data_IF_216335253882
#
_entry.id   IF_216335253882
#
_cell.length_a   1.000
_cell.length_b   1.000
_cell.length_c   1.000
_cell.angle_alpha   90.00
_cell.angle_beta   90.00
_cell.angle_gamma   90.00
#
_symmetry.space_group_name_H-M   'P 1'
#
loop_
_entity.id
_entity.type
_entity.pdbx_description
1 polymer ?
#
# COMPACT_ATOMS: atom_id res chain seq x y z
N UNK A 1 8.89 21.74 -3.06
CA UNK A 1 8.23 22.85 -3.22
C UNK A 1 8.01 23.34 -4.34
N UNK A 2 7.46 22.43 -4.53
CA UNK A 2 6.61 22.49 -6.06
C UNK A 2 5.30 23.37 -5.63
N UNK A 3 4.50 24.66 -6.79
CA UNK A 3 3.77 25.41 -6.00
C UNK A 3 3.63 25.93 -5.13
N UNK A 4 5.14 26.13 -3.87
CA UNK A 4 4.99 27.31 -3.22
C UNK A 4 5.93 28.44 -3.48
N UNK A 5 5.63 29.57 -2.90
CA UNK A 5 6.81 30.96 -3.38
C UNK A 5 7.98 30.38 -3.10
N UNK A 6 8.34 29.14 -2.48
CA UNK A 6 10.00 29.04 -2.50
C UNK A 6 10.43 28.22 -4.22
N UNK A 7 9.06 28.29 -5.03
CA UNK A 7 9.19 27.27 -6.17
C UNK A 7 9.98 28.40 -6.79
N UNK A 8 11.41 28.87 -7.21
CA UNK A 8 11.96 29.57 -8.05
C UNK A 8 13.27 28.90 -8.47
N UNK A 9 13.55 29.49 -9.72
CA UNK A 9 14.32 29.04 -10.42
C UNK A 9 15.74 29.10 -9.86
N UNK A 10 15.97 29.78 -8.67
CA UNK A 10 17.32 30.15 -7.31
C UNK A 10 17.28 29.06 -6.32
N UNK A 11 15.37 28.67 -6.20
CA UNK A 11 15.72 27.38 -5.22
C UNK A 11 15.83 25.92 -5.98
N UNK A 12 16.00 25.79 -7.22
CA UNK A 12 16.50 24.43 -8.20
C UNK A 12 17.44 23.85 -7.88
N UNK A 13 17.43 22.77 -7.27
CA UNK A 13 19.01 21.96 -6.96
C UNK A 13 19.39 21.57 -9.14
N UNK A 14 20.73 21.67 -8.67
CA UNK A 14 21.61 21.75 -10.03
C UNK A 14 21.37 20.06 -10.33
N UNK A 15 21.75 19.27 -9.24
CA UNK A 15 21.70 18.20 -9.16
C UNK A 15 20.54 17.41 -9.88
N UNK A 16 19.29 18.01 -8.90
CA UNK A 16 18.21 17.33 -9.66
C UNK A 16 17.78 17.48 -10.87
N UNK A 17 18.34 18.62 -11.59
CA UNK A 17 17.88 19.15 -12.73
C UNK A 17 18.23 18.73 -14.07
N UNK A 18 20.06 18.24 -13.93
CA UNK A 18 20.76 17.46 -14.25
C UNK A 18 20.68 16.34 -14.56
N UNK A 19 19.97 15.41 -13.42
CA UNK A 19 19.29 13.83 -13.36
C UNK A 19 18.17 14.01 -14.06
N UNK A 20 17.22 15.10 -14.33
CA UNK A 20 16.01 15.04 -15.08
C UNK A 20 16.09 15.03 -16.71
N UNK A 21 17.61 16.21 -16.44
CA UNK A 21 17.85 16.33 -18.10
C UNK A 21 18.50 15.00 -18.65
N UNK A 22 19.08 14.48 -18.00
CA UNK A 22 19.71 12.96 -18.64
C UNK A 22 18.87 11.73 -18.67
N UNK A 23 18.11 12.08 -17.63
CA UNK A 23 16.23 10.89 -17.88
C UNK A 23 15.46 11.13 -19.21
N UNK A 24 15.40 12.72 -19.72
CA UNK A 24 14.83 12.84 -20.47
C UNK A 24 15.34 12.32 -22.05
N UNK A 25 16.80 13.13 -21.88
CA UNK A 25 18.04 12.65 -22.99
C UNK A 25 17.84 11.12 -23.25
N UNK A 26 18.11 10.24 -22.51
CA UNK A 26 18.00 8.50 -22.18
C UNK A 26 16.69 8.73 -23.02
N UNK A 27 16.31 8.83 -22.18
CA UNK A 27 14.31 8.34 -22.65
C UNK A 27 13.98 8.57 -24.67
N UNK A 28 14.50 10.13 -24.79
CA UNK A 28 14.28 10.48 -26.07
C UNK A 28 15.42 9.90 -26.89
N UNK A 29 16.32 9.62 -26.98
CA UNK A 29 17.55 8.77 -27.36
C UNK A 29 16.62 7.55 -27.57
N UNK A 30 16.23 6.84 -26.67
CA UNK A 30 15.77 5.31 -26.48
C UNK A 30 14.45 5.43 -27.50
N UNK A 31 13.52 6.22 -27.31
CA UNK A 31 12.59 6.37 -28.41
C UNK A 31 12.97 6.65 -30.02
N UNK A 32 13.78 7.48 -30.29
CA UNK A 32 14.12 8.17 -31.41
C UNK A 32 14.83 6.38 -32.10
N UNK A 33 15.39 5.65 -31.04
CA UNK A 33 15.99 4.45 -31.94
C UNK A 33 15.08 3.10 -31.80
N UNK A 34 14.17 3.69 -31.01
CA UNK A 34 12.57 2.21 -31.19
C UNK A 34 11.93 2.17 -32.63
N UNK A 35 11.38 0.85 -33.05
CA UNK A 35 9.84 1.64 -33.79
C UNK A 35 9.13 1.51 -32.89
N UNK A 36 8.37 2.96 -33.03
CA UNK A 36 7.19 3.62 -32.68
C UNK A 36 6.19 3.07 -32.69
N UNK A 37 6.06 1.81 -33.74
CA UNK A 37 4.63 0.95 -34.00
C UNK A 37 4.63 0.00 -33.59
N UNK A 38 5.88 -0.17 -32.52
CA UNK A 38 5.63 -1.79 -31.85
C UNK A 38 5.74 -1.25 -30.44
N UNK A 39 5.42 -0.03 -29.71
CA UNK A 39 5.36 0.23 -28.55
C UNK A 39 3.47 0.25 -27.40
N UNK A 40 3.17 -0.83 -28.44
CA UNK A 40 1.80 -1.89 -27.62
C UNK A 40 2.57 -2.51 -26.21
N UNK A 41 2.75 -2.10 -25.11
CA UNK A 41 3.01 -3.09 -24.24
C UNK A 41 1.26 -3.70 -23.71
N UNK A 42 1.55 -4.69 -23.31
CA UNK A 42 0.31 -5.27 -22.39
C UNK A 42 0.53 -4.41 -20.69
N UNK A 43 -0.73 -4.64 -20.20
CA UNK A 43 -0.92 -4.28 -19.15
C UNK A 43 -0.36 -5.11 -17.82
N UNK A 44 0.83 -4.25 -17.17
CA UNK A 44 1.76 -4.74 -16.32
C UNK A 44 1.60 -4.45 -14.39
N UNK A 45 1.33 -4.89 -13.66
CA UNK A 45 1.87 -4.46 -12.25
C UNK A 45 3.12 -4.25 -11.88
N UNK A 46 3.45 -3.46 -11.44
CA UNK A 46 4.24 -3.00 -11.03
C UNK A 46 4.59 -2.20 -9.84
N UNK A 47 5.54 -2.45 -9.01
CA UNK A 47 5.91 -1.50 -7.45
C UNK A 47 7.25 -1.51 -7.53
N UNK A 48 7.67 -0.36 -6.80
CA UNK A 48 9.47 -0.04 -6.26
C UNK A 48 9.34 -0.53 -5.09
N UNK A 49 10.76 -1.18 -4.91
CA UNK A 49 11.05 -1.54 -3.61
C UNK A 49 12.57 -0.65 -3.56
N UNK A 50 12.07 0.59 -2.67
CA UNK A 50 13.17 1.66 -2.53
C UNK A 50 14.71 1.25 -2.30
N UNK A 51 14.50 0.38 -1.37
CA UNK A 51 15.62 -0.01 -0.36
C UNK A 51 16.30 -1.00 -1.25
N UNK A 52 15.80 -1.70 -2.54
CA UNK A 52 16.84 -2.32 -3.55
C UNK A 52 17.10 -1.66 -4.66
N UNK A 53 16.68 -0.43 -5.01
CA UNK A 53 16.45 0.60 -5.87
C UNK A 53 15.63 -0.60 -7.57
N UNK A 54 14.95 -0.85 -7.22
CA UNK A 54 13.88 -2.46 -7.84
C UNK A 54 13.10 -1.43 -8.25
N UNK A 55 12.16 -1.96 -9.28
CA UNK A 55 11.02 -1.93 -9.33
C UNK A 55 10.61 -3.20 -10.18
N UNK A 56 9.94 -4.49 -9.78
CA UNK A 56 9.54 -5.53 -10.38
C UNK A 56 8.28 -5.09 -11.02
N UNK A 57 8.19 -5.70 -12.25
CA UNK A 57 6.68 -6.17 -12.54
C UNK A 57 6.29 -7.26 -13.05
N UNK A 58 5.34 -7.50 -13.06
CA UNK A 58 4.65 -8.95 -13.68
C UNK A 58 3.04 -9.05 -14.49
N UNK A 59 2.78 -9.42 -14.79
CA UNK A 59 1.55 -9.49 -16.28
C UNK A 59 0.21 -9.39 -15.48
N UNK A 60 -0.83 -8.59 -15.30
CA UNK A 60 -1.96 -8.72 -14.63
C UNK A 60 -2.50 -10.23 -14.91
N UNK A 61 -2.23 -11.38 -15.77
CA UNK A 61 -2.77 -12.86 -15.77
C UNK A 61 -2.30 -13.37 -14.33
N UNK A 62 -0.79 -13.13 -14.28
CA UNK A 62 -0.14 -13.37 -13.08
C UNK A 62 -0.72 -12.87 -11.93
N UNK A 63 -1.29 -11.67 -11.54
CA UNK A 63 -2.48 -10.33 -11.01
C UNK A 63 -3.49 -11.49 -10.36
N UNK A 64 -4.02 -11.91 -11.20
CA UNK A 64 -5.09 -12.75 -11.26
C UNK A 64 -5.04 -14.01 -10.61
N UNK A 65 -4.35 -14.61 -11.50
CA UNK A 65 -3.71 -16.00 -11.02
C UNK A 65 -3.06 -15.97 -9.23
N UNK A 66 -2.06 -14.93 -8.87
CA UNK A 66 -2.14 -15.13 -7.57
C UNK A 66 -3.38 -14.55 -6.41
N UNK A 67 -4.26 -13.73 -7.04
CA UNK A 67 -5.34 -13.32 -6.42
C UNK A 67 -6.25 -14.88 -6.07
N UNK A 68 -6.19 -15.57 -7.16
CA UNK A 68 -7.15 -16.98 -7.59
C UNK A 68 -6.53 -17.69 -6.32
N UNK A 69 -4.80 -18.11 -6.35
CA UNK A 69 -4.22 -19.17 -5.55
C UNK A 69 -4.82 -18.50 -4.28
N UNK A 70 -4.49 -17.12 -3.89
CA UNK A 70 -4.29 -16.88 -2.55
C UNK A 70 -6.40 -16.87 -1.58
N UNK A 71 -6.71 -16.75 -2.87
CA UNK A 71 -8.58 -17.52 -2.94
C UNK A 71 -8.76 -18.63 -2.08
N UNK A 72 -7.91 -19.34 -2.71
CA UNK A 72 -8.55 -21.22 -2.57
C UNK A 72 -7.58 -21.56 -1.90
N UNK A 73 -5.98 -20.84 -1.24
CA UNK A 73 -5.69 -21.09 0.36
C UNK A 73 -6.38 -20.95 1.50
N UNK A 74 -7.06 -19.52 1.12
CA UNK A 74 -7.77 -18.41 2.08
C UNK A 74 -9.10 -19.83 2.45
N UNK A 75 -9.85 -20.14 1.56
CA UNK A 75 -10.94 -21.50 1.43
C UNK A 75 -10.71 -22.74 2.20
N UNK A 76 -9.46 -23.68 1.91
CA UNK A 76 -8.96 -24.48 2.46
C UNK A 76 -8.18 -24.42 3.61
N UNK A 77 -7.60 -23.16 4.25
CA UNK A 77 -7.19 -23.16 5.40
C UNK A 77 -8.88 -22.74 6.55
N UNK A 78 -9.72 -22.19 6.23
CA UNK A 78 -10.62 -21.95 6.46
C UNK A 78 -11.69 -23.41 7.18
N UNK A 79 -11.95 -23.87 5.48
CA UNK A 79 -12.44 -25.25 6.12
C UNK A 79 -11.63 -26.67 6.76
N UNK A 80 -10.11 -26.46 6.66
CA UNK A 80 -9.09 -27.16 7.55
C UNK A 80 -9.44 -27.07 9.06
N UNK A 81 -9.43 -25.66 9.23
CA UNK A 81 -9.54 -24.95 10.33
C UNK A 81 -11.18 -25.26 11.61
N UNK A 82 -11.86 -25.50 10.59
CA UNK A 82 -13.61 -25.69 11.11
C UNK A 82 -13.38 -27.24 11.17
N UNK A 83 -12.81 -28.04 10.28
CA UNK A 83 -12.73 -29.27 10.17
C UNK A 83 -12.10 -29.68 12.06
N UNK A 84 -10.92 -29.41 12.20
CA UNK A 84 -9.84 -29.31 13.34
C UNK A 84 -10.56 -28.84 14.90
N UNK A 85 -12.06 -27.91 14.29
CA UNK A 85 -12.82 -27.48 15.56
C UNK A 85 -11.66 -26.17 16.17
N UNK A 86 -10.83 -25.52 15.60
CA UNK A 86 -9.85 -25.11 16.06
C UNK A 86 -10.79 -23.29 15.31
N UNK A 87 -11.63 -22.82 15.00
CA UNK A 87 -12.28 -21.80 14.19
C UNK A 87 -13.61 -22.35 14.59
N UNK A 88 -14.49 -21.18 14.80
CA UNK A 88 -15.92 -20.58 15.28
C UNK A 88 -15.99 -19.88 14.25
N UNK A 89 -17.36 -19.88 13.78
CA UNK A 89 -17.91 -18.94 12.73
C UNK A 89 -17.99 -18.07 13.29
N UNK A 90 -18.59 -17.93 14.36
CA UNK A 90 -19.02 -16.37 15.30
C UNK A 90 -17.37 -15.33 15.77
N UNK A 91 -16.63 -16.34 15.44
CA UNK A 91 -15.29 -15.75 16.30
C UNK A 91 -14.51 -15.15 14.93
N UNK A 92 -14.73 -15.95 13.96
CA UNK A 92 -14.47 -15.31 12.12
C UNK A 92 -15.48 -14.32 11.88
N UNK A 93 -16.38 -14.13 12.00
CA UNK A 93 -17.39 -13.31 11.70
C UNK A 93 -16.83 -12.04 12.95
N UNK A 94 -16.59 -12.18 13.96
CA UNK A 94 -16.54 -11.05 15.12
C UNK A 94 -14.88 -10.49 14.64
N UNK A 95 -14.24 -10.96 14.26
CA UNK A 95 -12.75 -10.74 13.75
C UNK A 95 -12.59 -10.31 12.58
N UNK A 96 -13.45 -10.32 11.30
CA UNK A 96 -13.40 -9.78 10.24
C UNK A 96 -14.44 -8.56 10.70
N UNK A 97 -15.44 -8.26 11.44
CA UNK A 97 -16.27 -6.83 12.19
C UNK A 97 -14.80 -6.02 12.51
N UNK A 98 -14.12 -6.63 12.97
CA UNK A 98 -13.04 -5.91 14.08
C UNK A 98 -11.83 -5.33 13.30
N UNK A 99 -11.17 -6.06 12.29
CA UNK A 99 -10.36 -5.48 11.63
C UNK A 99 -10.74 -5.13 10.71
N UNK A 100 -11.84 -4.71 10.03
CA UNK A 100 -12.34 -3.93 8.90
C UNK A 100 -12.49 -2.55 9.86
N UNK A 101 -13.14 -2.37 10.90
CA UNK A 101 -13.63 -1.40 11.78
C UNK A 101 -12.02 -0.77 12.23
N UNK A 102 -11.27 -1.24 12.30
CA UNK A 102 -9.86 -1.02 12.39
C UNK A 102 -9.06 -0.64 11.65
N UNK A 103 -9.22 -1.31 10.12
CA UNK A 103 -8.96 -0.74 8.66
C UNK A 103 -9.57 0.85 8.61
N UNK A 104 -10.81 0.86 9.24
CA UNK A 104 -11.22 2.05 8.43
C UNK A 104 -10.76 3.46 9.81
N UNK A 105 -10.72 3.07 10.60
CA UNK A 105 -10.03 3.90 11.79
C UNK A 105 -9.00 4.19 11.47
N UNK A 106 -7.81 3.31 11.37
CA UNK A 106 -6.26 3.56 10.92
C UNK A 106 -6.53 4.66 9.63
N UNK A 107 -7.45 4.01 8.11
CA UNK A 107 -7.57 5.55 6.80
C UNK A 107 -7.67 6.53 8.01
N UNK A 108 -8.90 7.05 8.47
CA UNK A 108 -9.36 8.43 9.14
C UNK A 108 -8.10 8.29 9.57
N UNK A 109 -7.61 7.97 10.89
CA UNK A 109 -6.64 8.51 11.74
C UNK A 109 -5.12 9.03 10.62
N UNK A 110 -4.57 8.17 9.72
CA UNK A 110 -3.78 8.37 8.85
C UNK A 110 -3.95 9.94 7.51
N UNK A 111 -5.29 10.61 7.11
CA UNK A 111 -5.63 11.27 6.97
C UNK A 111 -6.21 12.36 8.12
N UNK A 112 -6.72 12.45 9.61
CA UNK A 112 -6.93 13.27 10.34
C UNK A 112 -5.23 13.76 10.20
N UNK A 113 -4.30 13.06 10.66
CA UNK A 113 -2.76 13.07 11.24
C UNK A 113 -2.13 13.29 10.16
N UNK A 114 -2.61 13.57 8.72
CA UNK A 114 -1.96 14.29 7.60
C UNK A 114 -2.20 15.68 7.78
N UNK A 115 -3.64 15.78 7.71
CA UNK A 115 -4.05 17.46 7.38
C UNK A 115 -3.50 18.26 9.13
N UNK A 116 -3.60 17.59 10.52
CA UNK A 116 -2.41 18.13 11.31
C UNK A 116 -1.21 18.36 10.79
N UNK A 117 -0.87 17.19 10.23
CA UNK A 117 0.83 17.90 10.52
C UNK A 117 0.90 18.69 9.36
N UNK A 118 0.71 19.09 8.10
CA UNK A 118 0.28 19.75 7.16
C UNK A 118 -0.49 21.36 7.88
N UNK A 119 -0.94 21.37 8.78
CA UNK A 119 -1.66 22.68 9.37
C UNK A 119 -0.67 23.28 10.59
N UNK A 120 0.76 22.66 11.16
CA UNK A 120 1.88 22.86 11.79
C UNK A 120 2.65 22.85 11.13
N UNK A 121 3.06 22.41 9.49
CA UNK A 121 4.08 22.89 9.26
C UNK A 121 4.11 23.85 7.58
N UNK A 122 4.27 25.75 7.76
CA UNK A 122 3.68 25.69 6.78
C UNK A 122 4.36 25.25 5.12
N UNK A 123 5.54 24.39 5.00
CA UNK A 123 6.17 23.42 4.12
C UNK A 123 5.50 22.52 3.26
N UNK A 124 4.48 21.83 4.52
CA UNK A 124 3.94 20.74 3.97
C UNK A 124 2.81 20.39 3.14
N UNK A 125 3.36 20.09 1.64
CA UNK A 125 2.16 20.27 0.59
C UNK A 125 0.96 19.23 0.77
N UNK A 126 -0.14 19.50 0.79
CA UNK A 126 -1.39 18.76 0.64
C UNK A 126 -1.12 17.57 -0.46
N UNK A 127 -0.52 18.41 -1.91
CA UNK A 127 -0.51 17.53 -3.00
C UNK A 127 0.70 16.44 -3.16
N UNK A 128 1.88 16.16 -1.99
CA UNK A 128 2.82 15.18 -1.80
C UNK A 128 3.55 15.17 -0.69
N UNK A 129 4.30 14.09 -0.99
CA UNK A 129 5.40 13.86 0.21
C UNK A 129 6.59 15.07 0.25
N UNK A 130 6.95 15.64 1.10
CA UNK A 130 7.96 16.48 1.30
C UNK A 130 9.32 15.87 1.40
N UNK A 131 10.23 16.46 1.77
CA UNK A 131 11.37 16.22 2.40
C UNK A 131 11.25 15.26 3.87
N UNK A 132 10.39 16.50 4.55
CA UNK A 132 10.30 16.36 5.78
C UNK A 132 9.26 15.46 6.11
N UNK A 133 8.20 14.93 4.96
CA UNK A 133 6.99 14.04 5.32
C UNK A 133 7.61 12.63 5.51
N UNK A 134 8.84 12.49 5.77
CA UNK A 134 9.13 10.64 6.01
C UNK A 134 9.03 10.31 7.47
N UNK A 135 9.46 11.21 8.13
CA UNK A 135 9.33 10.60 9.95
C UNK A 135 8.41 10.68 10.07
N UNK A 136 7.03 11.83 9.52
CA UNK A 136 5.87 11.22 9.87
C UNK A 136 5.15 10.68 9.28
N UNK A 137 5.52 9.72 8.44
CA UNK A 137 4.62 8.81 7.73
C UNK A 137 5.50 7.73 8.52
N UNK A 138 6.74 7.77 8.84
CA UNK A 138 7.17 6.45 9.71
C UNK A 138 6.27 6.82 11.14
N UNK A 139 6.49 7.66 11.86
CA UNK A 139 5.41 7.41 12.94
C UNK A 139 4.18 7.49 12.87
N UNK A 140 3.20 7.60 12.27
CA UNK A 140 2.06 7.22 11.77
C UNK A 140 2.28 5.52 11.38
N UNK A 141 2.70 4.68 10.48
CA UNK A 141 2.75 3.75 10.46
C UNK A 141 3.54 2.93 11.31
N UNK A 142 4.48 3.31 12.31
CA UNK A 142 4.74 2.46 13.56
C UNK A 142 3.23 2.58 14.58
N UNK A 143 2.64 3.96 14.67
CA UNK A 143 1.15 4.02 15.36
C UNK A 143 0.56 2.98 15.55
N UNK A 144 0.36 2.68 13.88
CA UNK A 144 -0.97 1.88 13.16
C UNK A 144 -0.16 0.60 13.52
N UNK A 145 1.03 0.04 13.18
CA UNK A 145 1.30 -1.54 13.70
C UNK A 145 1.61 -1.72 14.99
N UNK A 146 1.99 -0.65 16.19
CA UNK A 146 1.42 -0.86 17.46
C UNK A 146 0.82 -1.17 17.87
N UNK A 147 -0.68 -0.57 17.41
CA UNK A 147 -2.19 -0.58 17.89
C UNK A 147 -2.86 -1.55 17.01
N UNK A 148 -2.35 -2.20 15.84
CA UNK A 148 -2.43 -3.48 15.63
C UNK A 148 -2.17 -4.42 16.41
N UNK A 149 -0.92 -4.87 16.62
CA UNK A 149 -0.49 -5.62 17.66
C UNK A 149 -1.38 -5.96 18.99
N UNK A 150 -1.48 -4.83 19.62
CA UNK A 150 -2.20 -4.68 21.03
C UNK A 150 -3.61 -4.87 20.55
N UNK A 151 -4.51 -4.77 19.60
CA UNK A 151 -5.48 -5.14 19.05
C UNK A 151 -5.27 -6.88 19.04
N UNK A 152 -4.66 -7.06 18.10
CA UNK A 152 -4.16 -8.80 18.21
C UNK A 152 -3.76 -9.40 19.64
N UNK A 153 -3.03 -8.99 20.60
CA UNK A 153 -2.88 -9.27 21.58
C UNK A 153 -3.99 -9.56 22.38
N UNK A 154 -4.71 -8.10 22.81
CA UNK A 154 -6.22 -8.54 23.27
C UNK A 154 -7.19 -9.46 22.88
N UNK A 155 -7.20 -9.80 21.02
CA UNK A 155 -8.50 -10.56 20.66
C UNK A 155 -7.44 -12.52 20.96
N UNK A 156 -6.23 -12.36 20.48
CA UNK A 156 -6.05 -13.80 21.44
C UNK A 156 -6.54 -14.05 22.65
N UNK A 157 -6.76 -13.18 23.64
CA UNK A 157 -7.14 -13.49 25.20
C UNK A 157 -8.93 -14.13 24.86
N UNK A 158 -9.58 -13.74 24.49
CA UNK A 158 -10.70 -14.21 24.04
C UNK A 158 -10.92 -14.98 23.17
N UNK A 159 -10.54 -15.09 21.61
CA UNK A 159 -10.44 -15.93 20.97
C UNK A 159 -9.62 -16.82 20.31
N UNK A 160 -10.10 -17.79 19.59
CA UNK A 160 -9.11 -18.95 19.01
C UNK A 160 -8.50 -18.12 18.24
N UNK A 161 -6.86 -18.81 17.96
CA UNK A 161 -6.11 -17.76 17.50
C UNK A 161 -6.14 -18.02 15.90
N UNK A 162 -6.97 -18.96 15.07
CA UNK A 162 -6.91 -19.78 13.52
C UNK A 162 -8.80 -18.60 13.46
N UNK A 163 -9.38 -18.01 14.31
CA UNK A 163 -10.40 -17.47 13.91
C UNK A 163 -10.05 -16.16 13.87
N UNK A 164 -8.72 -15.70 14.66
CA UNK A 164 -8.51 -13.99 14.47
C UNK A 164 -7.77 -13.98 12.71
N UNK A 165 -6.68 -14.99 12.89
CA UNK A 165 -6.03 -15.04 11.48
C UNK A 165 -7.09 -14.70 9.83
N UNK A 166 -8.18 -16.15 10.57
CA UNK A 166 -9.25 -16.42 9.14
C UNK A 166 -9.84 -14.68 8.94
N UNK A 167 -10.18 -14.17 9.85
CA UNK A 167 -10.79 -12.55 9.95
C UNK A 167 -9.90 -11.59 9.33
N UNK A 168 -8.64 -12.09 10.30
CA UNK A 168 -7.82 -10.44 9.37
C UNK A 168 -7.14 -10.87 7.66
N UNK A 169 -6.95 -12.24 7.37
CA UNK A 169 -6.83 -12.62 6.36
C UNK A 169 -8.17 -12.38 5.05
N UNK A 170 -9.25 -12.65 5.31
CA UNK A 170 -10.60 -11.85 4.61
C UNK A 170 -10.52 -10.60 4.88
N UNK A 171 -10.54 -9.61 5.80
CA UNK A 171 -9.95 -8.56 5.08
C UNK A 171 -9.09 -8.03 4.47
N UNK A 172 -7.99 -8.67 4.79
CA UNK A 172 -6.97 -8.09 3.61
C UNK A 172 -7.02 -8.77 1.84
N UNK A 173 -7.65 -9.74 2.04
CA UNK A 173 -8.31 -10.62 0.83
C UNK A 173 -9.07 -9.54 -0.05
N UNK A 174 -10.36 -8.86 0.87
CA UNK A 174 -11.29 -7.91 0.31
C UNK A 174 -10.71 -6.36 0.22
N UNK A 175 -10.15 -5.97 0.80
CA UNK A 175 -9.01 -4.77 0.82
C UNK A 175 -8.69 -4.98 -0.81
N UNK A 176 -7.37 -5.89 -0.99
CA UNK A 176 -7.08 -6.01 -2.23
C UNK A 176 -7.87 -6.15 -3.59
N UNK A 177 -9.26 -7.34 -3.13
CA UNK A 177 -9.90 -7.07 -4.77
C UNK A 177 -10.95 -5.60 -4.72
N UNK A 178 -11.10 -5.04 -4.00
CA UNK A 178 -11.41 -3.71 -3.73
C UNK A 178 -10.48 -2.83 -4.38
N UNK A 179 -9.14 -2.46 -4.32
CA UNK A 179 -8.29 -1.92 -4.59
C UNK A 179 -7.99 -2.49 -5.99
N UNK A 180 -7.71 -3.28 -6.97
CA UNK A 180 -7.96 -3.90 -8.26
C UNK A 180 -9.08 -3.34 -8.51
N UNK A 181 -10.32 -3.46 -8.54
CA UNK A 181 -11.45 -3.05 -8.99
C UNK A 181 -11.54 -1.43 -9.29
N UNK A 182 -11.20 -0.64 -8.23
CA UNK A 182 -11.00 0.90 -8.58
C UNK A 182 -9.43 1.07 -9.15
N UNK A 183 -9.04 0.35 -9.34
CA UNK A 183 -7.52 0.51 -10.19
C UNK A 183 -8.03 -0.01 -12.32
N UNK A 184 -8.60 -0.54 -12.20
CA UNK A 184 -9.49 -0.71 -14.01
C UNK A 184 -9.97 0.05 -14.48
#
# INVERSE_FOLDING_TARGET
QYHTPGDSAAALDRGSLQHHGEAALRLTRRFASMDLGALEARDAVYFSLPLLGVAPHYSTVWAVALAAAAAVLFVVAAVRARRRREAGIAGIILAVIIYAAFAGASGHFGWRFGRLAAAMHERWLPEGPSVTSAPYAGAMVAAIIAAWLALHALLRKRFAAQSIALGAAFVMLAATAASSWFAA
#
